data_IF_627403830447
#
_entry.id   IF_627403830447
#
_cell.length_a   1.000
_cell.length_b   1.000
_cell.length_c   1.000
_cell.angle_alpha   90.00
_cell.angle_beta   90.00
_cell.angle_gamma   90.00
#
_symmetry.space_group_name_H-M   'P 1'
#
loop_
_entity.id
_entity.type
_entity.pdbx_description
1 polymer ?
#
# COMPACT_ATOMS: atom_id res chain seq x y z
N UNK A 1 -38.80 -15.47 -10.62
CA UNK A 1 -38.96 -14.38 -11.60
C UNK A 1 -37.76 -14.82 -12.67
N UNK A 2 -37.85 -16.15 -13.48
CA UNK A 2 -37.36 -16.54 -14.56
C UNK A 2 -37.85 -18.01 -14.81
N UNK A 3 -38.91 -18.12 -15.90
CA UNK A 3 -40.07 -18.71 -16.04
C UNK A 3 -38.95 -19.22 -17.42
N UNK A 4 -38.37 -20.61 -17.56
CA UNK A 4 -37.77 -21.03 -18.81
C UNK A 4 -39.10 -21.32 -19.78
N UNK A 5 -38.87 -20.14 -20.83
CA UNK A 5 -39.83 -21.10 -21.90
C UNK A 5 -39.45 -22.54 -22.31
N UNK A 6 -39.91 -23.68 -21.94
CA UNK A 6 -39.88 -24.36 -23.23
C UNK A 6 -40.80 -24.76 -24.23
N UNK A 7 -39.89 -25.41 -25.05
CA UNK A 7 -40.25 -25.03 -26.69
C UNK A 7 -41.52 -26.55 -26.55
N UNK A 8 -43.06 -25.53 -26.98
CA UNK A 8 -44.36 -26.86 -27.08
C UNK A 8 -43.71 -28.59 -27.40
N UNK A 9 -42.70 -28.63 -28.60
CA UNK A 9 -42.43 -30.12 -28.91
C UNK A 9 -41.69 -30.49 -27.26
N UNK A 10 -41.12 -29.76 -26.26
CA UNK A 10 -40.41 -30.70 -25.33
C UNK A 10 -41.77 -30.97 -24.14
N UNK A 11 -42.51 -30.24 -24.14
CA UNK A 11 -44.22 -30.68 -22.98
C UNK A 11 -44.41 -31.75 -24.04
N UNK A 12 -44.67 -32.23 -24.23
CA UNK A 12 -45.14 -33.67 -25.88
C UNK A 12 -44.15 -35.02 -25.32
N UNK A 13 -43.13 -35.02 -25.23
CA UNK A 13 -41.72 -35.60 -25.07
C UNK A 13 -41.51 -36.00 -23.86
N UNK A 14 -41.19 -34.46 -23.00
CA UNK A 14 -40.64 -34.83 -21.99
C UNK A 14 -41.23 -34.52 -20.74
N UNK A 15 -42.20 -35.04 -20.79
CA UNK A 15 -43.17 -34.98 -19.18
C UNK A 15 -41.92 -34.34 -18.50
N UNK A 16 -42.84 -33.38 -16.86
CA UNK A 16 -42.05 -32.58 -15.96
C UNK A 16 -41.33 -34.13 -14.91
N UNK A 17 -40.09 -34.20 -15.15
CA UNK A 17 -39.95 -35.53 -13.78
C UNK A 17 -38.60 -35.88 -15.18
N UNK A 18 -37.60 -36.18 -14.95
CA UNK A 18 -37.33 -38.11 -15.27
C UNK A 18 -37.66 -39.12 -14.43
N UNK A 19 -37.96 -40.80 -15.04
CA UNK A 19 -38.84 -41.45 -14.31
C UNK A 19 -37.75 -41.84 -13.33
N UNK A 20 -38.42 -42.60 -12.10
CA UNK A 20 -37.72 -42.24 -10.47
C UNK A 20 -36.60 -43.34 -11.15
N UNK A 21 -36.92 -44.33 -11.75
CA UNK A 21 -35.67 -45.10 -12.66
C UNK A 21 -34.32 -44.74 -13.03
N UNK A 22 -34.45 -43.44 -13.61
CA UNK A 22 -33.87 -42.23 -14.60
C UNK A 22 -32.82 -42.44 -13.65
N UNK A 23 -33.79 -41.32 -12.51
CA UNK A 23 -33.16 -40.62 -11.23
C UNK A 23 -31.81 -41.66 -10.54
N UNK A 24 -32.56 -42.80 -10.08
CA UNK A 24 -31.66 -43.89 -9.50
C UNK A 24 -30.61 -44.42 -10.32
N UNK A 25 -30.79 -44.73 -11.29
CA UNK A 25 -29.63 -45.22 -12.38
C UNK A 25 -28.59 -43.39 -12.55
N UNK A 26 -29.02 -42.70 -12.56
CA UNK A 26 -27.86 -41.35 -12.37
C UNK A 26 -27.19 -41.17 -10.83
N UNK A 27 -27.75 -41.21 -10.49
CA UNK A 27 -27.16 -41.51 -8.83
C UNK A 27 -26.28 -42.38 -8.64
N UNK A 28 -26.80 -43.51 -9.25
CA UNK A 28 -25.40 -45.37 -9.11
C UNK A 28 -24.12 -45.12 -10.09
N UNK A 29 -24.42 -43.91 -11.00
CA UNK A 29 -23.67 -43.72 -12.04
C UNK A 29 -22.80 -42.51 -11.17
N UNK A 30 -23.16 -41.67 -10.59
CA UNK A 30 -22.36 -41.07 -10.01
C UNK A 30 -21.60 -40.93 -8.57
N UNK A 31 -22.44 -41.69 -8.52
CA UNK A 31 -21.87 -42.28 -6.74
C UNK A 31 -20.56 -43.65 -7.40
N UNK A 32 -20.70 -44.40 -8.37
CA UNK A 32 -19.53 -45.33 -9.15
C UNK A 32 -18.30 -44.46 -9.35
N UNK A 33 -18.55 -43.11 -10.26
CA UNK A 33 -17.61 -42.19 -10.24
C UNK A 33 -17.17 -41.72 -8.90
N UNK A 34 -17.69 -41.28 -8.05
CA UNK A 34 -17.27 -40.73 -6.77
C UNK A 34 -16.09 -41.73 -6.29
N UNK A 35 -16.80 -43.26 -5.95
CA UNK A 35 -16.07 -44.18 -5.07
C UNK A 35 -14.92 -44.33 -5.94
N UNK A 36 -15.02 -44.16 -7.21
CA UNK A 36 -13.61 -44.84 -8.18
C UNK A 36 -12.80 -43.50 -8.08
N UNK A 37 -12.94 -42.27 -7.69
CA UNK A 37 -12.24 -41.17 -7.41
C UNK A 37 -11.82 -41.24 -6.23
N UNK A 38 -12.61 -41.83 -5.43
CA UNK A 38 -12.09 -41.66 -3.72
C UNK A 38 -11.10 -42.64 -3.57
N UNK A 39 -11.25 -43.85 -4.35
CA UNK A 39 -10.58 -44.97 -3.81
C UNK A 39 -9.12 -44.89 -5.11
N UNK A 40 -8.88 -43.86 -6.00
CA UNK A 40 -7.79 -43.57 -6.73
C UNK A 40 -7.06 -42.32 -5.88
N UNK A 41 -7.48 -41.62 -5.08
CA UNK A 41 -7.26 -40.35 -4.61
C UNK A 41 -7.00 -40.94 -2.82
N UNK A 42 -7.11 -42.14 -2.32
CA UNK A 42 -6.93 -43.20 -1.29
C UNK A 42 -5.52 -43.13 -1.60
N UNK A 43 -5.51 -43.62 -2.71
CA UNK A 43 -4.05 -44.75 -3.11
C UNK A 43 -2.59 -43.87 -3.00
N UNK A 44 -3.48 -42.51 -3.53
CA UNK A 44 -2.03 -41.80 -4.16
C UNK A 44 -1.45 -40.50 -2.33
N UNK A 45 -2.87 -41.04 -1.53
CA UNK A 45 -2.85 -40.37 -0.37
C UNK A 45 -1.99 -41.29 0.57
N UNK A 46 -2.57 -42.97 0.81
CA UNK A 46 -1.84 -43.81 1.29
C UNK A 46 -0.12 -44.16 0.92
N UNK A 47 0.00 -43.82 -0.32
CA UNK A 47 1.37 -44.08 -0.70
C UNK A 47 2.36 -42.59 -0.30
N UNK A 48 1.71 -42.18 0.42
CA UNK A 48 2.50 -41.14 1.07
C UNK A 48 2.61 -40.92 2.87
N UNK A 49 2.27 -42.60 3.29
CA UNK A 49 1.62 -42.49 4.76
C UNK A 49 1.99 -43.59 5.18
N UNK A 50 2.25 -44.97 5.09
CA UNK A 50 1.92 -45.93 5.16
C UNK A 50 2.61 -47.30 4.85
N UNK A 51 3.89 -47.50 4.71
CA UNK A 51 4.95 -48.88 5.08
C UNK A 51 5.86 -48.70 4.32
N UNK A 52 6.81 -49.19 5.44
CA UNK A 52 8.44 -48.38 5.64
C UNK A 52 9.15 -49.44 4.66
N UNK A 53 8.45 -49.17 3.17
CA UNK A 53 9.68 -49.83 1.75
C UNK A 53 9.10 -49.21 0.67
N UNK A 54 8.87 -47.95 0.65
CA UNK A 54 8.52 -47.08 -0.55
C UNK A 54 9.43 -45.68 0.29
N UNK A 55 10.44 -45.50 0.57
CA UNK A 55 10.55 -44.38 1.49
C UNK A 55 11.10 -43.58 0.15
N UNK A 56 11.54 -44.22 -1.31
CA UNK A 56 12.36 -43.80 -2.99
C UNK A 56 11.29 -42.54 -3.02
N UNK A 57 9.59 -42.76 -2.78
CA UNK A 57 9.04 -41.88 -4.09
C UNK A 57 8.74 -40.41 -3.49
N UNK A 58 8.79 -40.26 -1.64
CA UNK A 58 8.49 -39.24 -1.27
C UNK A 58 9.71 -38.77 -1.02
N UNK A 59 10.97 -39.52 -0.90
CA UNK A 59 12.70 -38.68 -0.92
C UNK A 59 12.43 -37.74 -2.66
N UNK A 60 11.84 -38.66 -3.75
CA UNK A 60 11.88 -37.95 -4.86
C UNK A 60 11.68 -36.90 -4.92
N UNK A 61 10.41 -36.87 -4.77
CA UNK A 61 9.80 -35.46 -4.90
C UNK A 61 10.79 -34.22 -4.22
N UNK A 62 10.72 -34.46 -2.91
CA UNK A 62 11.46 -33.10 -1.88
C UNK A 62 13.24 -33.36 -2.71
N UNK A 63 13.58 -34.32 -3.37
CA UNK A 63 14.25 -33.89 -4.06
C UNK A 63 14.83 -33.25 -5.14
N UNK A 64 13.80 -33.06 -6.19
CA UNK A 64 13.59 -32.98 -7.29
C UNK A 64 13.30 -31.18 -6.84
N UNK A 65 12.44 -31.28 -5.86
CA UNK A 65 12.17 -29.65 -5.40
C UNK A 65 13.01 -29.24 -4.90
N UNK A 66 14.08 -29.60 -4.00
CA UNK A 66 15.34 -29.09 -3.69
C UNK A 66 16.36 -28.95 -4.75
N UNK A 67 16.62 -29.38 -5.41
CA UNK A 67 17.60 -29.55 -6.69
C UNK A 67 17.18 -28.05 -7.71
N UNK A 68 15.51 -28.38 -8.02
CA UNK A 68 15.26 -26.94 -8.78
C UNK A 68 15.21 -25.85 -7.81
N UNK A 69 14.61 -25.91 -6.70
CA UNK A 69 14.93 -24.74 -5.77
C UNK A 69 16.30 -23.86 -5.49
N UNK A 70 17.48 -25.46 -5.90
CA UNK A 70 19.10 -25.10 -5.48
C UNK A 70 19.20 -24.29 -6.70
N UNK A 71 18.78 -24.85 -8.12
CA UNK A 71 19.05 -24.23 -9.42
C UNK A 71 18.59 -22.66 -9.90
N UNK A 72 17.14 -22.47 -8.74
CA UNK A 72 16.63 -21.43 -9.27
C UNK A 72 17.43 -20.13 -8.33
N UNK A 73 18.22 -20.49 -7.11
CA UNK A 73 19.12 -19.74 -6.01
C UNK A 73 20.61 -19.46 -6.90
N UNK A 74 20.55 -20.38 -7.48
CA UNK A 74 21.88 -20.21 -8.26
C UNK A 74 21.91 -19.61 -9.65
N UNK A 75 20.79 -19.29 -9.96
CA UNK A 75 20.38 -17.86 -10.95
C UNK A 75 20.68 -16.90 -10.19
N UNK A 76 19.62 -16.49 -9.32
CA UNK A 76 19.90 -15.42 -8.51
C UNK A 76 21.08 -14.87 -8.19
N UNK A 77 21.85 -15.98 -7.48
CA UNK A 77 23.27 -15.51 -7.53
C UNK A 77 24.37 -15.00 -8.24
N UNK A 78 23.66 -15.37 -9.90
CA UNK A 78 23.74 -14.51 -11.09
C UNK A 78 23.12 -13.32 -11.15
N UNK A 79 23.94 -11.58 -11.21
CA UNK A 79 23.26 -10.78 -11.39
C UNK A 79 22.88 -10.70 -12.76
N UNK A 80 24.01 -11.15 -13.82
CA UNK A 80 23.59 -11.31 -15.15
C UNK A 80 22.69 -12.66 -16.16
N UNK A 81 21.51 -13.41 -15.12
CA UNK A 81 21.28 -14.23 -15.26
C UNK A 81 19.87 -14.22 -15.10
N UNK A 82 19.38 -13.03 -13.82
CA UNK A 82 18.14 -12.06 -13.75
C UNK A 82 17.70 -11.42 -14.49
N UNK A 83 18.51 -10.54 -15.10
CA UNK A 83 18.67 -9.69 -16.31
C UNK A 83 17.93 -10.26 -17.65
N UNK A 84 18.38 -11.67 -17.42
CA UNK A 84 18.01 -12.16 -18.82
C UNK A 84 16.84 -12.96 -18.47
N UNK A 85 15.81 -13.38 -17.40
CA UNK A 85 14.66 -13.99 -16.46
C UNK A 85 13.38 -13.14 -16.82
N UNK A 86 14.07 -12.00 -16.51
CA UNK A 86 12.66 -10.77 -16.67
C UNK A 86 13.02 -10.16 -18.38
N UNK A 87 11.77 -10.56 -18.77
CA UNK A 87 11.45 -10.20 -20.00
C UNK A 87 12.03 -8.76 -20.46
N UNK A 88 12.37 -8.34 -21.71
CA UNK A 88 12.76 -6.75 -22.04
C UNK A 88 12.06 -5.98 -21.52
N UNK A 89 10.23 -6.46 -21.40
CA UNK A 89 9.16 -5.84 -21.61
C UNK A 89 9.05 -5.51 -19.85
N UNK A 90 9.27 -6.13 -18.80
CA UNK A 90 9.49 -5.99 -17.26
C UNK A 90 10.28 -5.30 -16.90
N UNK A 91 11.70 -5.08 -17.80
CA UNK A 91 12.46 -4.03 -17.00
C UNK A 91 11.86 -2.84 -17.84
N UNK A 92 11.50 -2.62 -18.85
CA UNK A 92 11.09 -1.10 -19.20
C UNK A 92 9.96 -1.08 -18.29
N UNK A 93 8.82 -1.39 -17.70
CA UNK A 93 8.13 -1.30 -16.81
C UNK A 93 8.63 -0.60 -15.77
N UNK A 94 9.49 -1.64 -14.89
CA UNK A 94 10.24 -1.31 -14.00
C UNK A 94 11.02 -0.02 -13.74
N UNK A 95 11.65 0.37 -14.91
CA UNK A 95 12.30 1.75 -15.25
C UNK A 95 11.23 2.84 -15.36
N UNK A 96 10.22 2.59 -15.70
CA UNK A 96 8.96 3.41 -15.85
C UNK A 96 8.47 3.97 -14.08
N UNK A 97 8.23 3.11 -13.66
CA UNK A 97 7.95 2.67 -12.23
C UNK A 97 8.96 3.42 -11.74
N UNK A 98 10.38 3.36 -11.51
CA UNK A 98 10.94 3.76 -11.17
C UNK A 98 11.48 5.57 -11.22
N UNK A 99 11.12 5.80 -12.44
CA UNK A 99 10.90 7.22 -13.09
C UNK A 99 9.73 8.01 -12.61
N UNK A 100 8.84 7.35 -12.39
CA UNK A 100 7.64 7.35 -11.90
C UNK A 100 7.71 8.20 -10.38
N UNK A 101 7.92 7.34 -9.29
CA UNK A 101 8.59 7.53 -8.37
C UNK A 101 9.67 8.77 -7.60
N UNK A 102 10.55 8.62 -8.64
CA UNK A 102 11.57 9.64 -8.95
C UNK A 102 10.71 10.87 -8.96
N UNK A 103 9.92 11.15 -9.98
CA UNK A 103 9.20 12.08 -10.33
C UNK A 103 7.82 13.01 -9.16
N UNK A 104 7.73 11.58 -8.78
CA UNK A 104 6.45 11.83 -7.64
C UNK A 104 7.55 12.75 -6.27
N UNK A 105 8.80 11.93 -5.67
CA UNK A 105 9.12 12.76 -5.27
C UNK A 105 9.73 14.09 -5.11
N UNK A 106 10.42 14.06 -6.41
CA UNK A 106 10.65 15.97 -6.48
C UNK A 106 9.38 16.70 -6.72
N UNK A 107 8.60 16.34 -7.16
CA UNK A 107 6.73 16.99 -7.07
C UNK A 107 6.44 17.58 -5.53
N UNK A 108 6.47 16.08 -4.49
CA UNK A 108 6.48 16.63 -3.81
C UNK A 108 6.95 17.48 -2.86
N UNK A 109 8.35 17.36 -2.99
CA UNK A 109 9.74 18.37 -2.17
C UNK A 109 9.59 19.93 -3.04
N UNK A 110 9.27 19.99 -4.26
CA UNK A 110 8.81 21.17 -4.80
C UNK A 110 7.46 21.74 -4.17
N UNK A 111 6.82 21.05 -3.87
CA UNK A 111 5.17 21.52 -3.17
C UNK A 111 5.25 22.34 -1.65
N UNK A 112 6.15 21.35 -1.45
CA UNK A 112 7.14 21.81 0.14
C UNK A 112 7.49 23.26 0.14
N UNK A 113 8.52 23.40 -0.48
CA UNK A 113 9.44 24.55 -1.11
C UNK A 113 8.58 25.52 -1.15
N UNK A 114 7.64 25.61 -1.74
CA UNK A 114 6.48 26.01 -2.52
C UNK A 114 6.04 26.97 -1.39
N UNK A 115 5.55 25.93 -0.45
CA UNK A 115 4.82 26.35 0.91
C UNK A 115 5.32 26.82 1.80
N UNK A 116 6.61 26.61 2.58
CA UNK A 116 7.73 27.55 3.41
C UNK A 116 8.01 28.85 2.74
N UNK A 117 7.84 28.78 1.16
CA UNK A 117 8.53 30.72 0.78
C UNK A 117 7.36 31.29 0.89
N UNK A 118 6.16 30.83 0.49
CA UNK A 118 4.87 31.82 0.62
C UNK A 118 4.68 32.07 2.31
N UNK A 119 4.57 30.82 3.25
CA UNK A 119 4.92 31.25 5.01
C UNK A 119 5.93 32.78 4.91
N UNK A 120 6.70 32.25 4.44
CA UNK A 120 8.51 33.29 4.62
C UNK A 120 7.75 34.51 3.94
N UNK A 121 7.59 34.70 2.81
CA UNK A 121 6.93 35.34 2.23
C UNK A 121 5.90 36.65 3.32
N UNK A 122 4.82 35.64 3.08
CA UNK A 122 3.92 36.22 4.38
C UNK A 122 3.98 36.96 5.51
N UNK A 123 4.87 36.05 6.36
CA UNK A 123 5.82 36.88 8.02
C UNK A 123 6.65 38.55 7.56
N UNK A 124 7.37 38.39 5.96
CA UNK A 124 7.97 39.11 5.84
C UNK A 124 7.07 40.31 5.48
N UNK A 125 6.14 40.44 4.70
CA UNK A 125 5.48 41.29 4.27
C UNK A 125 4.66 41.90 5.63
N UNK A 126 4.14 40.82 6.72
CA UNK A 126 3.64 41.70 7.75
C UNK A 126 5.01 42.44 9.09
N UNK A 127 5.91 41.90 8.63
CA UNK A 127 7.22 42.89 8.90
C UNK A 127 7.38 43.73 8.56
N UNK A 128 7.52 44.24 7.40
CA UNK A 128 7.17 45.50 6.27
C UNK A 128 6.58 46.07 6.84
N UNK A 129 5.26 45.41 7.14
CA UNK A 129 4.37 47.05 7.94
C UNK A 129 4.24 47.09 9.03
N UNK A 130 4.97 46.46 10.12
CA UNK A 130 5.24 46.84 11.17
C UNK A 130 6.57 47.75 11.38
N UNK A 131 7.59 47.36 10.27
CA UNK A 131 9.08 48.03 10.12
C UNK A 131 8.34 49.96 9.23
N UNK A 132 7.68 50.02 9.11
CA UNK A 132 7.38 50.68 8.37
C UNK A 132 6.07 51.48 9.05
N UNK A 133 5.19 51.10 9.74
CA UNK A 133 4.40 51.78 11.29
C UNK A 133 5.09 51.88 12.44
N UNK A 134 6.01 52.56 12.70
CA UNK A 134 7.16 52.28 14.15
C UNK A 134 6.00 53.40 14.99
N UNK A 135 5.90 52.52 16.13
CA UNK A 135 5.45 52.71 17.44
C UNK A 135 5.78 54.13 18.00
N UNK A 136 4.53 55.28 17.69
CA UNK A 136 4.70 56.54 18.41
C UNK A 136 4.39 56.47 19.74
N UNK A 137 5.61 57.22 20.40
CA UNK A 137 5.34 57.03 22.32
C UNK A 137 4.14 57.73 22.50
N UNK A 138 3.45 57.17 23.55
CA UNK A 138 1.99 57.48 24.02
C UNK A 138 2.15 59.06 24.91
N UNK A 139 3.52 58.92 25.46
CA UNK A 139 3.85 60.02 26.61
C UNK A 139 3.96 61.22 25.75
N UNK A 140 4.49 61.74 25.05
CA UNK A 140 5.34 62.85 24.18
C UNK A 140 4.61 63.12 22.59
N UNK A 141 3.71 61.72 22.17
CA UNK A 141 2.97 61.46 21.10
C UNK A 141 3.78 62.32 19.51
N UNK A 142 5.47 62.24 19.59
CA UNK A 142 5.99 63.12 19.12
C UNK A 142 7.29 62.04 18.46
N UNK A 143 7.73 61.61 19.22
CA UNK A 143 9.31 60.51 19.12
C UNK A 143 9.02 59.00 19.26
N UNK A 144 9.46 58.22 18.27
CA UNK A 144 9.09 56.76 18.07
C UNK A 144 9.75 55.78 19.33
N UNK A 145 8.98 54.69 19.60
CA UNK A 145 10.20 53.88 20.96
C UNK A 145 10.73 53.48 20.32
N UNK A 146 11.72 53.00 21.19
CA UNK A 146 12.99 52.68 20.86
C UNK A 146 12.90 51.36 22.11
N UNK A 147 14.02 49.99 21.46
CA UNK A 147 13.99 48.85 21.94
C UNK A 147 15.42 48.54 22.25
N UNK A 148 16.21 48.63 23.89
CA UNK A 148 17.18 48.60 23.79
C UNK A 148 17.60 47.18 24.60
N UNK A 149 17.89 46.16 24.99
CA UNK A 149 18.32 45.53 25.85
C UNK A 149 17.42 44.65 26.53
N UNK A 150 15.78 44.50 26.38
CA UNK A 150 14.68 44.39 26.91
C UNK A 150 14.34 45.25 27.37
N UNK A 151 14.27 46.89 27.44
CA UNK A 151 14.14 47.83 27.64
C UNK A 151 12.99 48.50 26.54
N UNK A 152 11.81 49.31 26.73
CA UNK A 152 11.29 50.20 25.84
C UNK A 152 11.39 51.76 26.50
N UNK A 153 12.08 52.38 25.39
CA UNK A 153 12.49 53.86 25.64
C UNK A 153 12.37 54.49 24.49
N UNK A 154 11.98 55.85 25.43
CA UNK A 154 11.07 57.01 24.45
C UNK A 154 12.69 58.93 24.97
N UNK A 155 12.71 59.04 24.02
CA UNK A 155 13.73 60.52 24.12
C UNK A 155 13.22 61.39 25.21
N UNK A 156 11.84 61.06 25.62
CA UNK A 156 11.10 62.21 26.26
C UNK A 156 11.14 61.74 27.09
N UNK A 157 11.84 60.49 27.80
CA UNK A 157 11.68 60.08 29.27
C UNK A 157 11.01 58.59 29.84
N UNK A 158 10.37 58.30 29.04
CA UNK A 158 9.83 57.44 29.36
C UNK A 158 10.79 55.68 29.00
N UNK A 159 10.43 54.98 29.67
CA UNK A 159 11.48 53.87 30.21
C UNK A 159 10.32 52.72 30.63
N UNK A 160 10.38 51.59 29.89
CA UNK A 160 9.35 50.70 29.94
C UNK A 160 10.22 49.16 30.62
N UNK A 161 10.93 48.66 31.36
CA UNK A 161 11.02 47.30 31.58
C UNK A 161 10.71 46.19 30.86
N UNK A 162 11.06 45.49 29.92
CA UNK A 162 10.32 44.16 29.27
C UNK A 162 10.55 42.62 30.71
N UNK A 163 9.78 42.97 31.36
CA UNK A 163 9.41 42.19 31.85
C UNK A 163 8.96 40.40 31.37
N UNK A 164 9.99 39.72 31.07
CA UNK A 164 9.12 38.21 30.51
C UNK A 164 8.40 37.81 31.04
N UNK A 165 7.42 37.95 31.30
CA UNK A 165 5.94 36.92 32.43
C UNK A 165 6.51 35.20 32.51
N UNK A 166 7.27 34.57 33.11
CA UNK A 166 7.56 33.32 33.12
C UNK A 166 6.38 32.43 33.21
N UNK A 167 4.90 32.85 33.15
CA UNK A 167 4.00 32.06 33.12
C UNK A 167 3.91 31.29 32.41
N UNK A 168 3.89 30.92 30.69
CA UNK A 168 3.96 30.26 30.00
C UNK A 168 4.03 28.27 30.31
N UNK A 169 4.77 28.50 31.92
CA UNK A 169 5.68 27.06 32.63
C UNK A 169 4.51 26.12 33.02
N UNK A 170 2.95 27.09 33.38
CA UNK A 170 2.24 26.13 34.22
C UNK A 170 1.02 25.72 33.40
N UNK A 171 0.98 25.54 32.08
CA UNK A 171 -0.16 24.77 31.27
C UNK A 171 0.53 23.44 30.73
N UNK A 172 1.23 23.14 30.76
CA UNK A 172 1.65 21.49 30.87
C UNK A 172 1.26 20.72 31.73
#
# INVERSE_FOLDING_TARGET
MAESSGSPHRLLYKQVGSPPWKEAFRQGCLERMRNSRHRLLARYRQAGGGTPGKASDRFLVQEVMEEEWNSLKSVENCPEALFQLGLPEDLAVLQDIEQELCDEEKSIISEYEKSLQFDENCLNSMLAEWEANPLICPVCIKYNLRIMNSVVMCPCGLHIPFHACDTWAVIL
#
